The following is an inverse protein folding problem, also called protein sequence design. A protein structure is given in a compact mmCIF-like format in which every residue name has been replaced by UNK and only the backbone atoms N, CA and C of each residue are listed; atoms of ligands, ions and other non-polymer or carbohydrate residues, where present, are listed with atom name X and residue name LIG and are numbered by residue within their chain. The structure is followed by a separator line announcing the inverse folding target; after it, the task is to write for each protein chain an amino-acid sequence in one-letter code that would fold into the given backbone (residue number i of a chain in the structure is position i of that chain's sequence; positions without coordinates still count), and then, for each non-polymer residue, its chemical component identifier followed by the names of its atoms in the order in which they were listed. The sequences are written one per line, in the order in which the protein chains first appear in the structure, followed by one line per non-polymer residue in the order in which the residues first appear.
data_IF_593255437161
#
_entry.id   IF_593255437161
#
_cell.length_a   1.000
_cell.length_b   1.000
_cell.length_c   1.000
_cell.angle_alpha   90.00
_cell.angle_beta   90.00
_cell.angle_gamma   90.00
#
_symmetry.space_group_name_H-M   'P 1'
#
loop_
_entity.id
_entity.type
_entity.pdbx_description
1 polymer ?
#
# COMPACT_ATOMS: atom_id res chain seq x y z
N UNK A 1 -0.65 2.03 -27.38
CA UNK A 1 -0.85 2.92 -26.25
C UNK A 1 -2.06 3.62 -26.48
N UNK A 2 -2.79 2.99 -25.62
CA UNK A 2 -4.78 3.69 -25.47
C UNK A 2 -5.17 4.62 -25.92
N UNK A 3 -4.30 5.64 -25.91
CA UNK A 3 -4.61 7.00 -26.66
C UNK A 3 -4.45 6.90 -28.05
N UNK A 4 -3.37 6.90 -28.69
CA UNK A 4 -3.58 6.22 -30.18
C UNK A 4 -4.15 5.47 -30.99
N UNK A 5 -4.66 4.62 -30.07
CA UNK A 5 -6.31 3.39 -30.29
C UNK A 5 -7.05 4.17 -31.03
N UNK A 6 -7.31 5.11 -29.50
CA UNK A 6 -8.73 6.26 -29.97
C UNK A 6 -8.81 6.75 -31.08
N UNK A 7 -7.91 6.97 -31.36
CA UNK A 7 -8.08 7.66 -33.05
C UNK A 7 -8.53 7.19 -33.95
N UNK A 8 -8.63 6.04 -33.96
CA UNK A 8 -9.12 5.21 -34.80
C UNK A 8 -9.86 4.09 -35.06
N UNK A 9 -10.65 4.25 -34.00
CA UNK A 9 -11.34 2.64 -33.32
C UNK A 9 -12.02 3.28 -32.24
N UNK A 10 -13.27 2.84 -31.54
CA UNK A 10 -13.97 3.08 -30.63
C UNK A 10 -13.43 2.48 -29.51
N UNK A 11 -12.80 3.50 -28.62
CA UNK A 11 -11.79 3.88 -27.46
C UNK A 11 -11.69 2.71 -26.85
N UNK A 12 -10.69 2.16 -25.78
CA UNK A 12 -11.17 1.38 -24.65
C UNK A 12 -11.19 2.18 -23.71
N UNK A 13 -12.51 1.73 -22.64
CA UNK A 13 -13.28 2.16 -20.92
C UNK A 13 -12.60 1.54 -20.63
N UNK A 14 -12.04 1.80 -19.38
CA UNK A 14 -11.44 1.71 -18.20
C UNK A 14 -12.64 2.37 -17.42
N UNK A 15 -13.36 1.19 -16.82
CA UNK A 15 -14.11 1.61 -14.95
C UNK A 15 -12.48 0.91 -14.09
N UNK A 16 -12.55 2.78 -13.12
CA UNK A 16 -12.07 2.70 -11.98
C UNK A 16 -12.36 1.56 -10.49
N UNK A 17 -14.42 1.83 -10.76
CA UNK A 17 -15.15 1.93 -9.98
C UNK A 17 -15.17 -0.05 -9.32
N UNK A 18 -15.04 -0.63 -10.31
CA UNK A 18 -15.21 -1.86 -10.50
C UNK A 18 -14.20 -2.41 -9.69
N UNK A 19 -12.48 -1.83 -9.50
CA UNK A 19 -11.46 -2.24 -9.18
C UNK A 19 -11.21 -1.90 -7.82
N UNK A 20 -12.30 -0.60 -7.21
CA UNK A 20 -12.15 -0.23 -6.44
C UNK A 20 -13.03 -0.88 -4.80
N UNK A 21 -14.34 -1.22 -5.86
CA UNK A 21 -15.43 -2.31 -4.91
C UNK A 21 -14.97 -3.70 -4.72
N UNK A 22 -13.42 -4.35 -5.57
CA UNK A 22 -12.94 -5.88 -5.63
C UNK A 22 -11.61 -5.37 -4.24
N UNK A 23 -10.94 -4.64 -4.53
CA UNK A 23 -9.73 -4.24 -3.82
C UNK A 23 -10.06 -4.55 -2.17
N UNK A 24 -11.41 -3.01 -1.33
CA UNK A 24 -12.09 -2.57 -0.82
C UNK A 24 -12.94 -3.69 0.02
N UNK A 25 -13.56 -4.71 -1.26
CA UNK A 25 -14.13 -5.82 -0.37
C UNK A 25 -13.10 -6.99 -0.22
N UNK A 26 -12.00 -7.17 -0.53
CA UNK A 26 -11.21 -8.17 -0.30
C UNK A 26 -10.50 -7.97 0.69
N UNK A 27 -9.98 -6.85 1.32
CA UNK A 27 -9.55 -6.11 2.55
C UNK A 27 -10.47 -6.69 3.53
N UNK A 28 -12.08 -6.15 2.97
CA UNK A 28 -12.78 -6.33 4.11
C UNK A 28 -13.45 -7.92 4.21
N UNK A 29 -13.42 -8.69 3.87
CA UNK A 29 -13.67 -10.55 4.15
C UNK A 29 -12.47 -10.50 4.94
N UNK A 30 -10.94 -10.04 5.03
CA UNK A 30 -9.79 -10.81 5.54
C UNK A 30 -9.42 -11.06 7.01
N UNK A 31 -9.72 -11.96 7.64
CA UNK A 31 -9.71 -12.03 9.00
C UNK A 31 -8.48 -11.74 9.33
N UNK A 32 -7.15 -11.24 8.77
CA UNK A 32 -6.67 -10.62 9.19
C UNK A 32 -5.19 -10.18 7.73
N UNK A 33 -4.61 -8.52 7.48
CA UNK A 33 -4.18 -8.47 6.69
C UNK A 33 -2.59 -7.46 7.03
N UNK A 34 -1.83 -7.80 5.81
CA UNK A 34 -0.38 -7.30 6.47
C UNK A 34 -0.04 -6.60 4.90
N UNK A 35 0.38 -5.29 5.08
CA UNK A 35 1.30 -4.60 3.87
C UNK A 35 2.85 -4.28 3.86
N UNK A 36 3.33 -4.89 3.06
CA UNK A 36 4.94 -4.38 2.53
C UNK A 36 4.27 -3.29 1.24
N UNK A 37 4.73 -2.39 1.80
CA UNK A 37 4.53 -1.32 0.66
C UNK A 37 6.29 -0.88 0.21
N UNK A 38 6.65 -0.66 -1.15
CA UNK A 38 7.52 -0.22 -1.57
C UNK A 38 7.74 1.04 -2.59
N UNK A 39 8.24 1.97 -1.68
CA UNK A 39 7.94 3.19 -2.15
C UNK A 39 6.43 4.16 -1.60
N UNK A 40 6.21 4.65 -2.45
CA UNK A 40 4.54 5.70 -1.85
C UNK A 40 3.53 6.29 -2.83
N UNK A 41 3.01 7.08 -2.89
CA UNK A 41 2.27 7.88 -3.54
C UNK A 41 0.81 7.07 -3.58
N UNK A 42 -0.19 6.81 -4.88
CA UNK A 42 -0.89 6.26 -5.32
C UNK A 42 -1.03 4.54 -4.38
N UNK A 43 -0.03 4.07 -5.08
CA UNK A 43 0.03 2.32 -4.30
C UNK A 43 -0.39 2.59 -2.89
N UNK A 44 0.82 3.54 -1.91
CA UNK A 44 0.67 3.38 -0.43
C UNK A 44 -0.79 3.42 -0.28
N UNK A 45 -1.91 4.74 -0.80
CA UNK A 45 -2.50 5.29 -0.02
C UNK A 45 -3.89 4.10 -0.28
N UNK A 46 -3.61 3.41 -1.83
CA UNK A 46 -4.37 2.74 -2.39
C UNK A 46 -4.99 1.69 -1.25
N UNK A 47 -3.70 1.28 -1.02
CA UNK A 47 -3.80 -0.33 -0.14
C UNK A 47 -3.97 0.04 1.34
N UNK A 48 -3.78 1.63 1.70
CA UNK A 48 -4.10 1.83 2.99
C UNK A 48 -5.02 1.56 3.30
N UNK A 49 -6.26 2.68 2.21
CA UNK A 49 -7.79 3.23 2.04
C UNK A 49 -8.58 1.84 2.29
N UNK A 50 -8.30 0.54 0.92
CA UNK A 50 -9.12 -0.91 1.23
C UNK A 50 -8.81 -1.00 2.68
N UNK A 51 -7.82 -1.07 3.54
CA UNK A 51 -7.27 -1.61 4.89
C UNK A 51 -8.53 -0.65 5.93
N UNK A 52 -8.92 0.63 5.76
CA UNK A 52 -9.38 1.57 6.44
C UNK A 52 -11.01 1.03 6.67
N UNK A 53 -11.55 0.21 5.24
CA UNK A 53 -13.02 -0.65 5.44
C UNK A 53 -12.70 -1.79 6.58
N UNK A 54 -11.80 -2.29 6.86
CA UNK A 54 -11.77 -3.20 7.82
C UNK A 54 -11.35 -2.71 9.39
N UNK A 55 -11.75 -1.06 9.63
CA UNK A 55 -10.99 -0.64 10.51
C UNK A 55 -9.13 -0.75 11.02
N UNK A 56 -8.70 -0.90 9.57
CA UNK A 56 -7.25 -1.23 10.14
C UNK A 56 -6.56 -2.27 9.50
N UNK A 57 -5.28 -2.88 9.28
CA UNK A 57 -4.64 -3.66 8.80
C UNK A 57 -3.15 -4.07 10.68
N UNK A 58 -3.41 -5.22 10.60
CA UNK A 58 -3.00 -5.54 11.61
C UNK A 58 -0.75 -5.52 11.37
N UNK A 59 -0.32 -5.60 10.16
CA UNK A 59 1.27 -5.45 10.14
C UNK A 59 1.22 -4.58 9.17
N UNK A 60 1.98 -3.40 9.16
CA UNK A 60 2.58 -2.69 7.91
C UNK A 60 3.96 -2.46 7.92
N UNK A 61 4.65 -2.38 7.04
CA UNK A 61 6.14 -2.57 6.49
C UNK A 61 6.37 -1.61 5.46
N UNK A 62 7.02 0.00 5.48
CA UNK A 62 7.16 0.72 4.29
C UNK A 62 8.64 1.03 4.38
N UNK A 63 8.81 0.78 3.08
CA UNK A 63 10.11 0.90 2.41
C UNK A 63 10.19 2.06 1.85
N UNK A 64 10.50 3.38 2.19
CA UNK A 64 10.72 4.48 1.27
C UNK A 64 12.13 5.86 1.22
N UNK A 65 11.88 6.19 0.61
CA UNK A 65 12.87 7.27 0.97
C UNK A 65 12.34 8.88 1.37
N UNK A 66 10.88 8.43 1.29
CA UNK A 66 10.45 9.91 1.91
C UNK A 66 10.09 10.60 2.96
N UNK A 67 10.31 12.03 3.23
CA UNK A 67 10.27 12.50 4.69
C UNK A 67 8.87 12.75 5.01
N UNK A 68 8.85 13.34 6.14
CA UNK A 68 7.68 13.61 6.93
C UNK A 68 7.15 15.33 6.63
N UNK A 69 8.41 16.23 6.55
CA UNK A 69 8.10 17.53 6.58
C UNK A 69 7.39 18.25 5.91
N UNK A 70 7.67 17.45 4.79
CA UNK A 70 6.71 18.22 3.68
C UNK A 70 4.96 17.94 3.77
N UNK A 71 4.37 17.29 4.60
CA UNK A 71 3.18 17.04 5.10
C UNK A 71 2.85 15.67 4.08
N UNK A 72 3.09 15.16 3.02
CA UNK A 72 3.01 14.82 2.00
C UNK A 72 2.60 13.24 2.73
N UNK A 73 1.36 12.88 2.34
CA UNK A 73 0.55 11.51 2.61
C UNK A 73 2.24 10.31 2.19
N UNK A 74 2.84 10.88 0.95
CA UNK A 74 4.09 9.74 0.78
C UNK A 74 5.42 9.60 1.76
N UNK A 75 5.41 10.81 2.76
CA UNK A 75 6.36 10.81 3.68
C UNK A 75 5.33 10.53 4.92
N UNK A 76 4.51 10.50 5.09
CA UNK A 76 3.86 10.27 6.49
C UNK A 76 4.24 9.16 6.80
N UNK A 77 4.70 8.91 8.15
CA UNK A 77 4.66 8.03 9.21
C UNK A 77 3.81 6.79 9.27
N UNK A 78 3.87 5.41 9.84
CA UNK A 78 3.08 4.97 9.73
C UNK A 78 2.20 5.21 11.19
N UNK A 79 2.47 5.89 11.88
CA UNK A 79 1.42 6.58 13.13
C UNK A 79 0.40 7.51 12.63
N UNK A 80 0.81 8.17 11.15
CA UNK A 80 -0.53 8.92 10.92
C UNK A 80 -1.29 8.00 10.40
N UNK A 81 -0.74 6.82 9.90
CA UNK A 81 -1.66 6.09 9.23
C UNK A 81 -3.26 4.86 10.23
N UNK A 82 -2.21 5.03 11.82
CA UNK A 82 -3.17 4.68 12.52
C UNK A 82 -4.10 5.63 12.79
N UNK A 83 -3.90 7.21 13.08
CA UNK A 83 -4.51 8.03 12.98
C UNK A 83 -6.26 7.80 12.63
N UNK A 84 -6.12 7.49 10.91
CA UNK A 84 -6.83 7.64 10.17
C UNK A 84 -7.61 6.23 10.66
N UNK A 85 -7.20 5.33 10.97
CA UNK A 85 -7.71 3.80 11.34
C UNK A 85 -7.07 2.58 9.85
N UNK A 86 -6.24 3.66 9.00
CA UNK A 86 -5.47 2.55 8.31
C UNK A 86 -4.83 1.91 8.40
N UNK A 87 -4.01 1.65 9.63
CA UNK A 87 -3.78 0.44 10.96
C UNK A 87 -3.92 0.64 11.62
N UNK A 88 -4.51 -0.84 12.28
CA UNK A 88 -5.09 -0.60 13.83
C UNK A 88 -4.23 -0.48 14.95
N UNK A 89 -5.02 0.04 16.15
CA UNK A 89 -3.95 0.56 17.23
C UNK A 89 -3.24 -0.01 17.57
N UNK A 90 -3.16 0.28 19.09
CA UNK A 90 -1.69 0.08 19.97
C UNK A 90 -1.22 -1.70 19.89
N UNK A 91 -2.67 -2.63 18.99
CA UNK A 91 -1.87 -3.77 19.18
C UNK A 91 -0.92 -4.43 18.18
N UNK A 92 -1.19 -3.58 16.84
CA UNK A 92 -0.25 -3.48 15.69
C UNK A 92 0.86 -3.32 15.26
N UNK A 93 1.55 -3.88 14.28
CA UNK A 93 3.20 -3.79 14.36
C UNK A 93 3.79 -3.21 13.10
N UNK A 94 3.59 -1.69 13.42
CA UNK A 94 4.39 -1.56 12.29
C UNK A 94 6.32 -0.65 12.03
N UNK A 95 6.45 -0.83 11.06
CA UNK A 95 7.85 -0.12 10.74
C UNK A 95 7.75 0.59 9.27
N UNK A 96 8.73 1.67 9.28
CA UNK A 96 8.95 2.47 8.33
C UNK A 96 10.63 2.15 7.88
N UNK A 97 11.07 1.60 7.29
CA UNK A 97 12.33 1.82 6.70
C UNK A 97 12.98 2.84 5.72
N UNK A 98 13.32 3.93 6.31
CA UNK A 98 13.81 5.14 5.54
C UNK A 98 15.37 4.76 4.28
N UNK A 99 14.86 3.77 3.30
CA UNK A 99 15.98 3.36 2.90
C UNK A 99 15.46 3.36 0.85
N UNK A 100 15.92 3.12 0.21
CA UNK A 100 15.89 2.51 -1.38
C UNK A 100 15.55 1.34 -1.49
N UNK A 101 14.54 0.94 -1.93
CA UNK A 101 13.66 -0.09 -1.71
C UNK A 101 14.84 -1.74 -2.84
N UNK A 102 15.62 -1.01 -3.77
CA UNK A 102 16.72 -2.31 -3.93
C UNK A 102 17.62 -2.82 -3.66
N UNK A 103 17.89 -1.91 -1.96
CA UNK A 103 18.73 -2.27 -1.25
C UNK A 103 18.33 -2.69 -0.39
N UNK A 104 17.14 -2.81 0.31
CA UNK A 104 16.47 -3.37 1.37
C UNK A 104 16.07 -4.44 1.08
N UNK A 105 14.77 -4.43 -0.09
CA UNK A 105 13.62 -5.27 -0.10
C UNK A 105 14.24 -6.59 -0.39
N UNK A 106 15.81 -7.25 -1.34
CA UNK A 106 16.09 -8.50 -1.51
C UNK A 106 16.99 -8.82 -0.31
N UNK A 107 17.16 -7.82 0.52
CA UNK A 107 17.79 -8.22 2.02
C UNK A 107 16.24 -9.03 2.96
N UNK A 108 15.33 -8.27 2.58
CA UNK A 108 13.87 -8.73 3.32
C UNK A 108 13.46 -9.94 3.01
N UNK A 109 13.52 -10.04 1.72
CA UNK A 109 13.10 -11.29 1.09
C UNK A 109 14.24 -12.56 1.71
N UNK A 110 15.21 -12.29 1.60
CA UNK A 110 15.95 -13.58 1.72
C UNK A 110 16.43 -13.64 3.20
N UNK A 111 15.84 -12.38 4.48
CA UNK A 111 15.99 -13.50 5.46
C UNK A 111 14.49 -13.63 6.00
N UNK A 112 13.68 -13.28 4.70
CA UNK A 112 11.93 -14.21 5.53
C UNK A 112 11.40 -14.57 4.56
N UNK A 113 10.75 -14.57 3.58
CA UNK A 113 9.95 -15.24 2.29
C UNK A 113 11.21 -16.81 1.89
N UNK A 114 12.41 -16.08 1.66
CA UNK A 114 13.18 -17.65 0.98
C UNK A 114 13.76 -18.26 1.93
N UNK A 115 13.73 -18.02 3.41
CA UNK A 115 14.16 -18.95 4.40
C UNK A 115 13.26 -19.81 4.74
N UNK A 116 12.28 -20.06 4.33
CA UNK A 116 11.03 -20.69 4.63
C UNK A 116 10.81 -21.20 3.29
N UNK A 117 11.69 -21.46 2.21
CA UNK A 117 11.61 -22.16 1.07
C UNK A 117 12.66 -23.56 1.02
#
# INVERSE_FOLDING_TARGET
MIFFHSINRAGLKIDIVEDLRRVNTLAMAADCTGSIILGSGIVKHHICNANLMRNGMEYAVYINTAQEYDGSDAGATPDEAVSWGKICGEACNHVKVHADATIVFPILVAATFAKSM
#
